data_IF_087005051456
#
_entry.id   IF_087005051456
#
_cell.length_a   1.000
_cell.length_b   1.000
_cell.length_c   1.000
_cell.angle_alpha   90.00
_cell.angle_beta   90.00
_cell.angle_gamma   90.00
#
_symmetry.space_group_name_H-M   'P 1'
#
loop_
_entity.id
_entity.type
_entity.pdbx_description
1 polymer ?
#
# COMPACT_ATOMS: atom_id res chain seq x y z
N UNK A 1 -21.75 2.35 -3.47
CA UNK A 1 -20.18 2.24 -2.78
C UNK A 1 -19.53 2.32 -1.73
N UNK A 2 -19.93 1.25 -1.21
CA UNK A 2 -18.59 0.66 -0.15
C UNK A 2 -17.92 1.12 0.42
N UNK A 3 -17.36 2.67 1.00
CA UNK A 3 -16.23 3.12 1.14
C UNK A 3 -16.11 2.49 2.80
N UNK A 4 -15.32 1.87 2.50
CA UNK A 4 -14.56 0.95 4.26
C UNK A 4 -14.00 2.04 4.43
N UNK A 5 -13.62 2.38 5.68
CA UNK A 5 -13.06 3.89 6.72
C UNK A 5 -11.45 3.27 6.48
N UNK A 6 -10.76 3.93 6.99
CA UNK A 6 -9.24 3.12 6.68
C UNK A 6 -8.66 2.61 7.30
N UNK A 7 -9.38 2.49 8.74
CA UNK A 7 -8.59 1.26 10.05
C UNK A 7 -9.26 0.38 9.28
N UNK A 8 -10.62 -0.25 8.83
CA UNK A 8 -10.94 -1.03 8.24
C UNK A 8 -9.70 -2.13 6.70
N UNK A 9 -9.61 -0.77 6.00
CA UNK A 9 -8.86 -1.14 4.76
C UNK A 9 -7.81 -1.34 5.57
N UNK A 10 -7.25 -0.81 6.31
CA UNK A 10 -5.39 -1.41 6.82
C UNK A 10 -5.76 -2.87 7.45
N UNK A 11 -6.57 -3.27 8.18
CA UNK A 11 -6.62 -4.34 8.98
C UNK A 11 -6.90 -5.05 7.53
N UNK A 12 -7.90 -5.64 6.58
CA UNK A 12 -7.73 -5.76 5.39
C UNK A 12 -6.77 -6.20 5.20
N UNK A 13 -5.72 -5.36 4.36
CA UNK A 13 -4.17 -5.15 3.82
C UNK A 13 -3.17 -6.28 4.86
N UNK A 14 -3.42 -5.97 5.89
CA UNK A 14 -1.94 -6.35 6.76
C UNK A 14 -2.82 -7.91 6.91
N UNK A 15 -3.74 -8.55 6.98
CA UNK A 15 -4.32 -9.74 6.79
C UNK A 15 -3.75 -10.71 5.60
N UNK A 16 -4.23 -9.52 4.86
CA UNK A 16 -4.21 -10.01 2.94
C UNK A 16 -2.79 -10.59 2.54
N UNK A 17 -2.57 -9.36 2.93
CA UNK A 17 -0.71 -9.82 2.99
C UNK A 17 0.02 -10.74 3.39
N UNK A 18 0.05 -11.06 4.92
CA UNK A 18 0.30 -12.30 6.03
C UNK A 18 -0.07 -13.29 4.96
N UNK A 19 -1.04 -13.38 4.42
CA UNK A 19 -1.59 -14.93 3.57
C UNK A 19 -1.02 -15.10 2.67
N UNK A 20 -0.86 -13.85 1.91
CA UNK A 20 -0.03 -13.94 0.19
C UNK A 20 1.57 -14.57 0.57
N UNK A 21 2.00 -14.04 1.99
CA UNK A 21 3.46 -13.60 2.06
C UNK A 21 3.72 -15.69 2.31
N UNK A 22 2.93 -16.54 3.20
CA UNK A 22 3.15 -17.57 3.43
C UNK A 22 2.61 -18.74 1.82
N UNK A 23 1.93 -17.87 1.09
CA UNK A 23 2.41 -19.05 -0.22
C UNK A 23 2.88 -18.51 -1.11
N UNK A 24 4.20 -17.47 -0.95
CA UNK A 24 4.67 -17.07 -2.19
C UNK A 24 4.20 -16.20 -2.82
N UNK A 25 3.18 -15.80 -2.56
CA UNK A 25 1.95 -14.78 -3.90
C UNK A 25 2.64 -13.57 -3.93
N UNK A 26 2.80 -12.51 -5.03
CA UNK A 26 3.12 -11.44 -5.44
C UNK A 26 1.62 -10.69 -5.20
N UNK A 27 1.49 -9.65 -4.88
CA UNK A 27 0.83 -8.63 -4.85
C UNK A 27 0.88 -6.71 -5.16
N UNK A 28 0.16 -6.55 -5.88
CA UNK A 28 0.57 -4.81 -6.82
C UNK A 28 -0.73 -4.13 -5.75
N UNK A 29 -0.15 -2.98 -5.41
CA UNK A 29 -1.44 -2.27 -5.00
C UNK A 29 -0.87 -0.70 -5.68
N UNK A 30 -2.12 0.22 -6.30
CA UNK A 30 -1.77 1.72 -6.52
C UNK A 30 -2.32 2.44 -5.20
N UNK A 31 -1.85 3.40 -4.74
CA UNK A 31 -2.51 4.59 -4.10
C UNK A 31 -1.92 6.26 -4.62
N UNK A 32 -3.62 6.52 -4.57
CA UNK A 32 -3.34 8.08 -5.01
C UNK A 32 -2.53 8.50 -3.59
N UNK A 33 -1.57 9.45 -3.44
CA UNK A 33 -1.42 10.36 -1.95
C UNK A 33 -2.05 11.44 -2.02
N UNK A 34 -2.24 12.08 -3.23
CA UNK A 34 -2.81 12.74 -2.62
C UNK A 34 -4.56 13.07 -2.49
N UNK A 35 -5.34 11.70 -2.43
CA UNK A 35 -6.62 11.02 -2.48
C UNK A 35 -6.55 10.80 -0.54
N UNK A 36 -5.24 10.69 0.36
CA UNK A 36 -5.23 10.27 1.68
C UNK A 36 -4.19 11.67 2.22
N UNK A 37 -4.28 11.61 3.58
CA UNK A 37 -3.47 12.06 4.57
C UNK A 37 -2.07 11.50 4.26
N UNK A 38 -1.12 12.12 4.67
CA UNK A 38 0.39 11.73 4.96
C UNK A 38 0.27 10.71 6.05
N UNK A 39 -0.51 10.48 6.88
CA UNK A 39 -0.42 8.76 7.98
C UNK A 39 -0.68 7.95 7.23
N UNK A 40 -1.83 8.03 6.38
CA UNK A 40 -2.46 6.49 5.65
C UNK A 40 -1.67 6.39 4.43
N UNK A 41 -0.52 7.24 3.97
CA UNK A 41 0.94 7.09 3.33
C UNK A 41 1.47 6.38 3.62
N UNK A 42 2.04 6.66 4.92
CA UNK A 42 2.97 6.66 5.45
C UNK A 42 2.77 4.92 5.84
N UNK A 43 1.64 4.48 6.60
CA UNK A 43 0.98 3.32 7.03
C UNK A 43 0.85 2.78 5.98
N UNK A 44 0.46 2.46 4.91
CA UNK A 44 -0.15 2.07 3.99
C UNK A 44 1.67 1.11 3.09
N UNK A 45 2.27 2.08 2.90
CA UNK A 45 3.87 2.26 2.41
C UNK A 45 4.59 1.01 3.23
N UNK A 46 4.21 1.44 4.83
CA UNK A 46 4.60 0.13 5.49
C UNK A 46 4.43 -1.40 5.67
N UNK A 47 3.04 -1.59 4.58
CA UNK A 47 2.52 -2.91 4.37
C UNK A 47 3.09 -3.58 3.49
N UNK A 48 4.25 -3.05 2.40
CA UNK A 48 4.90 -3.13 0.86
C UNK A 48 6.22 -3.38 1.23
N UNK A 49 6.88 -4.46 0.51
CA UNK A 49 8.37 -4.55 0.31
C UNK A 49 9.11 -3.72 -0.16
N UNK A 50 8.43 -3.25 -1.88
CA UNK A 50 8.50 -2.24 -2.00
C UNK A 50 7.42 -1.22 -2.64
N UNK A 51 7.95 0.06 -2.94
CA UNK A 51 7.07 0.96 -3.05
C UNK A 51 7.68 1.88 -4.08
N UNK A 52 6.61 2.33 -5.49
CA UNK A 52 7.14 2.88 -6.69
C UNK A 52 6.48 4.29 -5.85
N UNK A 53 7.24 5.42 -6.19
CA UNK A 53 6.72 6.71 -6.39
C UNK A 53 7.37 7.48 -7.58
N UNK A 54 5.97 8.14 -7.62
CA UNK A 54 6.18 9.26 -9.30
C UNK A 54 7.02 9.93 -8.91
N UNK A 55 7.72 10.39 -9.36
CA UNK A 55 8.65 11.69 -9.66
C UNK A 55 8.75 12.00 -10.90
N UNK A 56 8.23 13.49 -11.45
CA UNK A 56 8.35 13.90 -12.53
C UNK A 56 7.63 12.90 -13.52
N UNK A 57 7.90 12.98 -14.44
CA UNK A 57 7.78 12.14 -15.66
C UNK A 57 8.04 10.24 -15.27
N UNK A 58 8.97 9.81 -14.68
CA UNK A 58 9.64 8.58 -14.25
C UNK A 58 9.05 8.42 -12.89
N UNK A 59 9.33 7.18 -12.30
CA UNK A 59 9.18 6.16 -11.52
C UNK A 59 10.43 5.65 -10.58
N UNK A 60 9.86 6.07 -9.13
CA UNK A 60 11.48 6.05 -8.40
C UNK A 60 11.12 4.82 -7.26
N UNK A 61 12.10 4.11 -6.81
CA UNK A 61 11.43 2.67 -6.22
C UNK A 61 12.48 3.69 -4.60
N UNK A 62 11.52 3.18 -3.83
CA UNK A 62 11.44 3.33 -2.64
C UNK A 62 11.73 1.88 -1.91
N UNK A 63 13.11 1.38 -1.48
CA UNK A 63 12.75 0.23 -0.59
C UNK A 63 12.66 0.47 0.64
N UNK A 64 11.92 0.17 1.36
CA UNK A 64 12.31 -0.25 2.82
C UNK A 64 13.29 -0.55 3.70
#
# INVERSE_FOLDING_TARGET
>A
MQYVDVETAFKFLHVTLGRLDGVAGTVHGHLDPAAVDEETVATTRSLFESVLAREGDGWAVEST
#
